data_IF_142056652786
#
_entry.id   IF_142056652786
#
_cell.length_a   1.000
_cell.length_b   1.000
_cell.length_c   1.000
_cell.angle_alpha   90.00
_cell.angle_beta   90.00
_cell.angle_gamma   90.00
#
_symmetry.space_group_name_H-M   'P 1'
#
loop_
_entity.id
_entity.type
_entity.pdbx_description
1 polymer ?
#
# COMPACT_ATOMS: atom_id res chain seq x y z
N UNK A 1 69.19 -38.01 6.41
CA UNK A 1 67.67 -38.57 6.43
C UNK A 1 67.26 -37.57 7.33
N UNK A 2 66.57 -36.72 6.64
CA UNK A 2 65.38 -35.70 7.46
C UNK A 2 63.86 -35.53 6.57
N UNK A 3 63.03 -36.09 7.19
CA UNK A 3 61.68 -36.38 7.09
C UNK A 3 60.84 -35.28 7.38
N UNK A 4 60.54 -34.39 6.12
CA UNK A 4 59.50 -33.25 6.06
C UNK A 4 57.72 -33.97 6.50
N UNK A 5 57.39 -33.31 7.58
CA UNK A 5 56.17 -33.48 7.40
C UNK A 5 55.36 -32.31 7.44
N UNK A 6 54.51 -32.70 5.90
CA UNK A 6 53.91 -31.35 5.45
C UNK A 6 52.60 -31.34 6.48
N UNK A 7 52.35 -30.43 7.41
CA UNK A 7 50.67 -30.18 7.67
C UNK A 7 49.87 -30.04 6.80
N UNK A 8 48.77 -30.15 6.53
CA UNK A 8 48.13 -29.71 5.55
C UNK A 8 46.75 -29.15 6.57
N UNK A 9 46.92 -27.97 6.44
CA UNK A 9 46.02 -26.83 7.00
C UNK A 9 44.41 -26.88 6.13
N UNK A 10 43.45 -28.03 6.40
CA UNK A 10 42.18 -27.82 6.29
C UNK A 10 41.43 -26.96 6.98
N UNK A 11 41.33 -25.63 5.69
CA UNK A 11 40.53 -24.72 6.04
C UNK A 11 39.05 -24.96 6.15
N UNK A 12 38.28 -25.39 6.88
CA UNK A 12 36.84 -25.38 6.86
C UNK A 12 36.12 -24.18 6.80
N UNK A 13 35.44 -23.91 5.79
CA UNK A 13 34.98 -22.73 5.31
C UNK A 13 33.36 -23.06 5.91
N UNK A 14 32.63 -22.96 7.12
CA UNK A 14 31.39 -22.68 7.86
C UNK A 14 30.71 -21.70 7.05
N UNK A 15 30.25 -22.27 5.82
CA UNK A 15 28.75 -21.65 5.41
C UNK A 15 27.99 -21.27 6.62
N UNK A 16 28.13 -19.76 6.73
CA UNK A 16 26.52 -19.59 7.65
C UNK A 16 25.70 -19.72 6.89
N UNK A 17 25.14 -20.22 6.90
CA UNK A 17 23.71 -20.50 6.64
C UNK A 17 22.49 -18.95 6.88
N UNK A 18 22.53 -17.95 6.45
CA UNK A 18 21.37 -17.03 6.84
C UNK A 18 20.15 -17.68 7.17
N UNK A 19 19.53 -17.38 7.86
CA UNK A 19 17.80 -17.94 7.71
C UNK A 19 17.14 -17.06 6.95
N UNK A 20 17.25 -17.79 5.49
CA UNK A 20 15.95 -17.00 4.92
C UNK A 20 15.07 -16.38 5.54
N UNK A 21 14.62 -15.42 6.06
CA UNK A 21 13.46 -14.90 6.73
C UNK A 21 12.59 -14.72 5.10
N UNK A 22 11.79 -16.24 5.33
CA UNK A 22 10.80 -16.66 4.49
C UNK A 22 9.55 -16.00 5.25
N UNK A 23 9.27 -14.23 4.69
CA UNK A 23 8.26 -13.92 5.22
C UNK A 23 6.79 -15.06 4.37
N UNK A 24 6.45 -16.32 5.23
CA UNK A 24 5.34 -16.44 5.05
C UNK A 24 3.76 -15.26 5.15
N UNK A 25 4.01 -15.07 4.00
CA UNK A 25 2.81 -14.11 3.83
C UNK A 25 1.61 -14.81 4.63
N UNK A 26 1.46 -13.74 6.05
CA UNK A 26 0.24 -14.32 6.84
C UNK A 26 -1.36 -13.86 5.97
N UNK A 27 -2.12 -14.63 6.80
CA UNK A 27 -3.89 -14.86 5.59
C UNK A 27 -4.31 -13.21 5.33
N UNK A 28 -4.04 -12.56 6.21
CA UNK A 28 -3.64 -11.18 5.74
C UNK A 28 -3.12 -10.28 4.37
N UNK A 29 -1.99 -10.61 4.68
CA UNK A 29 -0.78 -10.36 3.40
C UNK A 29 -1.57 -11.56 2.22
N UNK A 30 -1.58 -12.38 1.97
CA UNK A 30 -2.70 -13.20 0.98
C UNK A 30 -3.57 -12.37 0.80
N UNK A 31 -4.79 -11.93 1.70
CA UNK A 31 -5.91 -11.31 1.23
C UNK A 31 -5.41 -9.85 0.50
N UNK A 32 -4.74 -9.45 1.18
CA UNK A 32 -4.48 -7.97 0.73
C UNK A 32 -3.73 -8.01 -0.63
N UNK A 33 -2.84 -9.01 -1.41
CA UNK A 33 -2.56 -8.97 -2.23
C UNK A 33 -3.31 -9.61 -3.29
N UNK A 34 -4.79 -10.43 -3.22
CA UNK A 34 -5.78 -11.36 -3.59
C UNK A 34 -6.31 -9.45 -4.15
N UNK A 35 -6.68 -8.67 -3.06
CA UNK A 35 -7.40 -7.37 -3.52
C UNK A 35 -7.21 -6.18 -4.48
N UNK A 36 -5.44 -6.29 -4.07
CA UNK A 36 -4.96 -5.40 -5.19
C UNK A 36 -5.15 -6.02 -6.37
N UNK A 37 -4.73 -7.48 -6.70
CA UNK A 37 -4.61 -7.98 -7.93
C UNK A 37 -5.73 -8.20 -8.69
N UNK A 38 -6.96 -8.07 -7.76
CA UNK A 38 -8.41 -8.44 -8.57
C UNK A 38 -9.11 -6.80 -9.06
N UNK A 39 -8.03 -6.19 -8.89
CA UNK A 39 -8.85 -4.39 -9.49
C UNK A 39 -8.13 -4.35 -10.39
N UNK A 40 -9.03 -3.83 -11.74
CA UNK A 40 -8.77 -3.27 -12.93
C UNK A 40 -8.41 -1.84 -12.38
N UNK A 41 -7.57 -1.13 -13.35
CA UNK A 41 -7.36 0.60 -13.05
C UNK A 41 -8.50 1.02 -13.70
N UNK A 42 -9.88 0.87 -14.06
CA UNK A 42 -10.98 2.02 -13.58
C UNK A 42 -11.55 1.81 -12.41
N UNK A 43 -11.15 0.47 -11.97
CA UNK A 43 -11.85 0.50 -9.98
C UNK A 43 -10.92 1.12 -9.10
N UNK A 44 -9.52 1.20 -9.48
CA UNK A 44 -8.48 1.78 -8.58
C UNK A 44 -8.89 3.43 -9.26
N UNK A 45 -9.35 3.78 -9.81
CA UNK A 45 -9.91 5.25 -10.29
C UNK A 45 -10.86 5.86 -9.82
N UNK A 46 -12.01 4.97 -9.25
CA UNK A 46 -13.13 4.93 -8.67
C UNK A 46 -13.19 5.03 -7.04
N UNK A 47 -12.33 4.12 -6.79
CA UNK A 47 -11.77 4.31 -5.12
C UNK A 47 -11.21 5.46 -4.87
N UNK A 48 -10.06 5.59 -5.94
CA UNK A 48 -9.51 7.31 -5.56
C UNK A 48 -10.39 8.10 -5.14
N UNK A 49 -11.54 8.12 -6.28
CA UNK A 49 -12.09 9.15 -6.08
C UNK A 49 -13.10 9.36 -4.97
N UNK A 50 -13.10 7.65 -4.52
CA UNK A 50 -14.04 7.99 -3.47
C UNK A 50 -13.81 8.35 -2.02
N UNK A 51 -12.19 7.91 -2.10
CA UNK A 51 -11.25 8.73 -0.97
C UNK A 51 -11.51 10.20 -1.23
N UNK A 52 -11.69 10.83 -1.94
CA UNK A 52 -11.74 11.96 -2.53
C UNK A 52 -13.22 12.88 -2.10
N UNK A 53 -13.63 12.29 -2.05
CA UNK A 53 -15.72 13.11 -1.52
C UNK A 53 -15.21 12.65 0.06
N UNK A 54 -14.56 11.40 0.04
CA UNK A 54 -14.82 11.03 1.71
C UNK A 54 -13.85 12.10 2.38
N UNK A 55 -12.86 12.67 1.72
CA UNK A 55 -11.99 13.95 2.37
C UNK A 55 -12.66 15.58 1.98
N UNK A 56 -13.42 15.54 0.91
CA UNK A 56 -14.69 16.56 0.41
C UNK A 56 -15.56 16.76 1.81
N UNK A 57 -15.79 16.06 2.39
CA UNK A 57 -16.99 16.36 3.08
C UNK A 57 -16.23 16.14 4.53
N UNK A 58 -14.68 16.97 4.98
CA UNK A 58 -14.01 17.34 6.45
C UNK A 58 -14.33 18.99 6.40
N UNK A 59 -15.23 18.97 7.41
CA UNK A 59 -15.64 20.59 7.68
C UNK A 59 -14.66 21.49 7.47
N UNK A 60 -13.72 21.55 7.09
CA UNK A 60 -13.00 22.83 6.56
C UNK A 60 -12.41 22.39 5.05
N UNK A 61 -12.66 21.53 4.46
CA UNK A 61 -12.37 21.40 3.03
C UNK A 61 -13.52 21.09 2.05
N UNK A 62 -14.70 20.96 2.39
CA UNK A 62 -15.82 21.16 1.85
C UNK A 62 -16.33 21.94 0.93
N UNK A 63 -15.59 23.49 1.62
CA UNK A 63 -16.29 24.61 1.03
C UNK A 63 -15.26 24.68 -0.37
N UNK A 64 -14.19 24.24 -0.57
CA UNK A 64 -13.16 23.83 -1.89
C UNK A 64 -13.49 23.19 -2.68
N UNK A 65 -14.47 21.97 -2.61
CA UNK A 65 -15.29 21.11 -2.93
C UNK A 65 -16.10 20.79 -3.85
N UNK A 66 -16.64 21.22 -4.80
CA UNK A 66 -17.96 21.00 -5.61
C UNK A 66 -18.40 19.88 -5.88
N UNK A 67 -18.87 19.30 -4.82
CA UNK A 67 -19.06 17.70 -4.75
C UNK A 67 -20.58 17.66 -3.89
N UNK A 68 -21.66 17.09 -5.22
CA UNK A 68 -22.76 16.55 -4.37
C UNK A 68 -23.28 15.76 -3.27
N UNK A 69 -24.39 15.77 -2.70
CA UNK A 69 -24.77 14.17 -2.29
C UNK A 69 -25.00 13.61 -2.82
N UNK A 70 -25.48 14.06 -4.30
CA UNK A 70 -26.07 12.47 -5.16
C UNK A 70 -24.59 11.91 -5.59
N UNK A 71 -23.54 13.08 -6.13
CA UNK A 71 -21.88 12.09 -6.20
C UNK A 71 -21.68 11.42 -5.20
N UNK A 72 -21.41 11.31 -3.95
CA UNK A 72 -20.94 10.52 -2.91
C UNK A 72 -22.14 9.52 -3.14
N UNK A 73 -23.42 9.64 -2.85
CA UNK A 73 -24.68 8.82 -3.10
C UNK A 73 -23.99 7.53 -3.70
N UNK A 74 -23.66 7.57 -5.26
CA UNK A 74 -23.52 7.06 -6.66
C UNK A 74 -21.59 6.32 -6.28
N UNK A 75 -21.25 7.16 -5.58
CA UNK A 75 -19.91 6.39 -5.53
C UNK A 75 -19.91 5.57 -4.63
N UNK A 76 -20.81 5.78 -3.05
CA UNK A 76 -20.34 5.01 -2.21
C UNK A 76 -21.27 3.32 -2.75
N UNK A 77 -22.47 3.86 -3.40
CA UNK A 77 -22.92 2.42 -4.08
C UNK A 77 -21.96 1.82 -4.96
N UNK A 78 -21.23 2.02 -5.81
CA UNK A 78 -20.21 1.43 -6.53
C UNK A 78 -19.02 0.87 -5.80
N UNK A 79 -18.81 1.55 -4.44
CA UNK A 79 -17.49 1.07 -3.46
C UNK A 79 -18.72 0.05 -2.87
N UNK A 80 -19.47 -0.15 -2.58
CA UNK A 80 -20.17 -1.29 -1.91
C UNK A 80 -20.33 -2.39 -2.56
N UNK A 81 -21.07 -2.50 -4.04
CA UNK A 81 -20.75 -3.65 -5.16
C UNK A 81 -19.43 -3.92 -5.46
N UNK A 82 -18.27 -3.07 -5.14
CA UNK A 82 -16.67 -3.71 -5.76
C UNK A 82 -16.60 -4.47 -4.35
N UNK A 83 -16.61 -3.53 -3.11
CA UNK A 83 -16.20 -4.52 -1.93
C UNK A 83 -16.87 -5.77 -1.90
N UNK A 84 -17.91 -6.04 -2.08
CA UNK A 84 -18.78 -7.32 -1.83
C UNK A 84 -18.62 -7.99 -2.87
N UNK A 85 -18.01 -7.56 -3.73
CA UNK A 85 -17.41 -8.62 -5.13
C UNK A 85 -16.13 -8.99 -4.69
N UNK A 86 -15.04 -8.40 -4.15
CA UNK A 86 -13.83 -8.83 -4.02
C UNK A 86 -13.68 -9.46 -2.89
N UNK A 87 -14.37 -9.00 -1.72
CA UNK A 87 -14.57 -10.30 -0.50
C UNK A 87 -15.15 -11.32 -0.86
N UNK A 88 -16.40 -11.79 -1.26
CA UNK A 88 -17.14 -12.54 -1.14
C UNK A 88 -17.25 -13.12 -2.35
N UNK A 89 -16.81 -12.80 -3.53
CA UNK A 89 -16.17 -13.13 -5.03
C UNK A 89 -14.96 -13.83 -5.39
N UNK A 90 -14.24 -12.43 -5.81
CA UNK A 90 -12.89 -12.75 -6.38
C UNK A 90 -12.07 -13.46 -5.36
N UNK A 91 -11.93 -12.91 -3.81
CA UNK A 91 -11.04 -13.23 -2.73
C UNK A 91 -11.87 -13.86 -2.02
N UNK A 92 -12.83 -14.67 -2.00
CA UNK A 92 -13.54 -15.79 -0.96
C UNK A 92 -12.51 -16.24 -0.20
N UNK A 93 -11.95 -17.21 -0.38
CA UNK A 93 -11.22 -18.04 0.38
C UNK A 93 -9.95 -17.26 1.17
N UNK A 94 -9.72 -16.26 0.51
CA UNK A 94 -8.34 -15.64 1.36
C UNK A 94 -9.13 -14.94 2.38
N UNK A 95 -10.13 -14.27 2.06
CA UNK A 95 -11.34 -13.37 3.59
C UNK A 95 -11.56 -14.31 4.16
N UNK A 96 -11.96 -15.62 3.98
CA UNK A 96 -12.31 -16.41 5.08
C UNK A 96 -11.14 -16.80 5.87
N UNK A 97 -10.41 -17.19 5.65
CA UNK A 97 -9.06 -17.60 6.23
C UNK A 97 -8.78 -16.27 7.13
N UNK A 98 -8.30 -15.04 6.70
CA UNK A 98 -8.34 -14.23 7.42
C UNK A 98 -9.22 -13.55 8.41
N UNK A 99 -10.59 -13.99 8.24
CA UNK A 99 -11.31 -13.76 9.27
C UNK A 99 -11.49 -14.81 10.00
N UNK A 100 -11.40 -15.82 9.63
CA UNK A 100 -11.43 -16.99 10.96
C UNK A 100 -10.25 -16.67 12.19
N UNK A 101 -9.15 -16.15 11.53
CA UNK A 101 -7.45 -15.76 12.05
C UNK A 101 -7.78 -14.87 13.22
N UNK A 102 -8.16 -13.54 12.27
CA UNK A 102 -8.16 -11.93 13.19
C UNK A 102 -9.63 -11.33 13.07
N UNK A 103 -10.52 -12.38 12.77
CA UNK A 103 -11.95 -11.35 12.91
C UNK A 103 -12.05 -10.18 11.99
N UNK A 104 -12.94 -9.37 12.20
CA UNK A 104 -12.92 -7.79 11.64
C UNK A 104 -11.90 -7.63 10.99
N UNK A 105 -10.84 -7.22 12.24
CA UNK A 105 -9.65 -6.40 12.15
C UNK A 105 -9.24 -7.00 10.92
N UNK A 106 -8.71 -8.07 10.61
CA UNK A 106 -7.81 -8.85 9.16
C UNK A 106 -8.54 -7.95 7.91
N UNK A 107 -9.89 -7.84 7.74
CA UNK A 107 -10.76 -6.96 6.80
C UNK A 107 -10.50 -5.71 6.44
N UNK A 108 -9.71 -5.12 7.79
CA UNK A 108 -9.52 -3.71 8.20
C UNK A 108 -8.36 -3.32 8.01
N UNK A 109 -7.17 -4.29 8.01
CA UNK A 109 -5.66 -4.44 7.77
C UNK A 109 -5.53 -4.54 6.49
N UNK A 110 -6.37 -5.39 5.76
CA UNK A 110 -6.13 -6.17 4.36
C UNK A 110 -6.70 -4.46 3.47
N UNK A 111 -7.85 -3.78 4.03
CA UNK A 111 -7.85 -2.61 3.22
C UNK A 111 -6.97 -1.46 3.07
N UNK A 112 -6.05 -1.70 4.34
CA UNK A 112 -4.55 -0.53 4.34
C UNK A 112 -4.61 -0.57 2.85
N UNK A 113 -4.04 -1.40 2.01
CA UNK A 113 -2.96 -1.43 1.08
C UNK A 113 -3.88 -1.07 -0.27
N UNK A 114 -5.38 -1.52 0.08
CA UNK A 114 -6.69 -0.68 -1.30
C UNK A 114 -6.13 0.53 -0.96
N UNK A 115 -6.32 1.34 0.07
CA UNK A 115 -6.13 3.02 0.63
C UNK A 115 -4.46 3.31 -0.11
N UNK A 116 -3.44 2.72 0.54
CA UNK A 116 -2.39 2.83 -0.27
C UNK A 116 -2.78 2.71 -2.10
N UNK A 117 -2.86 2.03 -3.02
CA UNK A 117 -3.80 2.03 -4.41
C UNK A 117 -3.89 2.94 -4.79
N UNK A 118 -4.83 3.41 -3.97
CA UNK A 118 -6.32 4.66 -4.22
C UNK A 118 -5.23 5.58 -4.33
N UNK A 119 -4.41 6.02 -2.89
CA UNK A 119 -3.35 7.23 -2.74
C UNK A 119 -2.03 7.28 -4.30
N UNK A 120 -1.35 6.11 -4.45
CA UNK A 120 -0.91 6.16 -5.64
C UNK A 120 -1.38 6.35 -6.96
N UNK A 121 -2.69 5.73 -7.23
CA UNK A 121 -3.14 6.24 -8.53
C UNK A 121 -3.17 7.69 -8.45
N UNK A 122 -3.84 8.56 -7.78
CA UNK A 122 -3.83 9.92 -7.50
C UNK A 122 -2.53 10.71 -7.69
N UNK A 123 -1.53 10.19 -6.71
CA UNK A 123 -0.52 11.10 -7.10
C UNK A 123 0.52 10.80 -8.45
N UNK A 124 0.04 9.02 -8.87
CA UNK A 124 0.45 9.03 -10.51
C UNK A 124 -0.21 10.32 -11.76
N UNK A 125 -1.08 10.94 -11.45
CA UNK A 125 -1.36 11.96 -11.89
C UNK A 125 -0.53 13.08 -11.97
N UNK A 126 -0.18 13.63 -13.72
CA UNK A 126 0.50 14.86 -13.71
C UNK A 126 0.53 16.06 -12.73
N UNK A 127 -0.90 16.35 -13.30
CA UNK A 127 -1.61 17.57 -12.21
C UNK A 127 -1.62 17.59 -10.51
N UNK A 128 -1.82 16.47 -10.35
CA UNK A 128 -1.40 16.03 -8.81
C UNK A 128 0.27 16.73 -8.09
N UNK A 129 0.97 16.19 -9.19
CA UNK A 129 2.46 15.86 -8.58
C UNK A 129 2.86 17.31 -9.23
N UNK A 130 2.53 18.54 -10.05
CA UNK A 130 3.01 19.63 -10.59
C UNK A 130 2.63 20.51 -9.17
N UNK A 131 1.28 19.97 -8.68
CA UNK A 131 0.48 21.19 -7.62
C UNK A 131 1.35 20.69 -6.22
N UNK A 132 1.70 19.40 -6.09
CA UNK A 132 2.56 18.99 -5.02
C UNK A 132 3.97 19.77 -5.16
N UNK A 133 4.26 19.88 -6.16
CA UNK A 133 6.08 20.71 -6.20
C UNK A 133 5.84 22.08 -6.10
N UNK A 134 4.88 22.56 -6.54
CA UNK A 134 4.65 24.19 -6.32
C UNK A 134 5.10 24.74 -4.98
N UNK A 135 4.94 24.20 -3.95
CA UNK A 135 5.26 24.71 -2.49
C UNK A 135 6.77 25.09 -2.66
N UNK A 136 7.63 24.46 -3.78
CA UNK A 136 9.63 24.17 -3.71
C UNK A 136 9.67 25.65 -4.00
N UNK A 137 9.21 26.42 -4.79
CA UNK A 137 9.26 27.66 -4.93
C UNK A 137 9.47 29.04 -4.09
N UNK A 138 8.23 28.43 -3.08
CA UNK A 138 8.18 29.28 -1.52
C UNK A 138 9.16 28.91 -0.18
N UNK A 139 10.03 27.90 -0.20
CA UNK A 139 10.58 27.55 0.45
C UNK A 139 12.05 28.42 0.87
N UNK A 140 12.88 28.90 2.03
CA UNK A 140 13.48 29.46 2.38
C UNK A 140 14.74 28.84 2.14
N UNK A 141 15.72 29.36 1.03
CA UNK A 141 16.62 28.54 0.03
C UNK A 141 17.81 29.04 1.15
N UNK A 142 17.94 30.06 2.16
CA UNK A 142 19.12 30.44 3.11
C UNK A 142 19.32 29.78 4.60
N UNK A 143 18.13 29.24 4.84
CA UNK A 143 17.98 28.12 6.02
C UNK A 143 18.01 26.68 5.77
N UNK A 144 17.67 26.23 4.25
CA UNK A 144 18.31 24.95 3.88
C UNK A 144 19.44 24.77 3.12
N UNK A 145 20.12 25.83 3.27
CA UNK A 145 21.04 25.24 3.04
C UNK A 145 22.31 25.38 3.92
N UNK A 146 22.02 25.68 5.24
CA UNK A 146 22.32 25.54 6.53
C UNK A 146 22.59 23.80 6.96
N UNK A 147 21.60 23.02 6.03
CA UNK A 147 21.43 21.47 6.24
C UNK A 147 22.85 20.89 5.55
N UNK A 148 23.38 21.90 4.93
CA UNK A 148 24.25 20.91 3.79
C UNK A 148 25.73 21.01 4.38
N UNK A 149 25.89 21.85 5.65
CA UNK A 149 27.39 22.06 6.27
C UNK A 149 27.74 21.58 7.34
#
# INVERSE_FOLDING_TARGET
MKKSVTLGLIMLMSMNALPAFSQESNSVGKLQSCLTDSMNGRERKELAKWVFFAMASHYEIKSYANVTAGDKDQSSQYMGKLVTRLLAQDCYEQTKLAYSEYGPAAIQQAFSVVGEVAFSELMGDQNVQSYMGAFEKYLDQEKLHTLSE
#
